data_IF_727185861371
#
_entry.id   IF_727185861371
#
_cell.length_a   1.000
_cell.length_b   1.000
_cell.length_c   1.000
_cell.angle_alpha   90.00
_cell.angle_beta   90.00
_cell.angle_gamma   90.00
#
_symmetry.space_group_name_H-M   'P 1'
#
loop_
_entity.id
_entity.type
_entity.pdbx_description
1 polymer ?
#
# COMPACT_ATOMS: atom_id res chain seq x y z
N UNK A 1 9.52 2.24 -22.26
CA UNK A 1 10.09 2.68 -21.28
C UNK A 1 9.58 2.75 -20.25
N UNK A 2 10.12 1.70 -19.40
CA UNK A 2 9.25 1.72 -18.02
C UNK A 2 9.07 2.62 -17.19
N UNK A 3 7.54 3.44 -16.59
CA UNK A 3 7.84 4.33 -15.79
C UNK A 3 8.83 4.19 -14.41
N UNK A 4 9.08 5.10 -14.01
CA UNK A 4 9.75 4.81 -12.70
C UNK A 4 8.73 4.87 -11.57
N UNK A 5 9.02 3.75 -10.67
CA UNK A 5 8.10 3.53 -9.41
C UNK A 5 8.70 4.02 -8.39
N UNK A 6 8.81 5.41 -8.47
CA UNK A 6 9.15 6.53 -7.47
C UNK A 6 8.28 7.47 -6.71
N UNK A 7 8.33 8.17 -5.98
CA UNK A 7 7.87 9.44 -5.35
C UNK A 7 7.65 10.05 -6.83
N UNK A 8 6.30 10.92 -6.92
CA UNK A 8 5.89 11.92 -7.31
C UNK A 8 6.71 13.25 -7.33
N UNK A 9 7.34 13.72 -8.21
CA UNK A 9 8.13 15.05 -8.09
C UNK A 9 7.59 15.88 -9.44
N UNK A 10 7.73 17.47 -8.60
CA UNK A 10 7.38 18.45 -9.33
C UNK A 10 7.95 19.74 -8.63
N UNK A 11 8.16 21.07 -9.27
CA UNK A 11 9.08 22.06 -8.91
C UNK A 11 7.94 23.04 -7.93
N UNK A 12 8.79 23.62 -6.74
CA UNK A 12 8.08 25.13 -6.12
C UNK A 12 8.01 26.07 -7.09
N UNK A 13 7.23 26.44 -7.74
CA UNK A 13 6.66 27.56 -8.20
C UNK A 13 6.87 29.01 -7.74
N UNK A 14 6.51 29.30 -6.23
CA UNK A 14 6.69 30.45 -5.60
C UNK A 14 7.77 30.29 -4.42
N UNK A 15 8.73 31.11 -4.57
CA UNK A 15 9.62 30.75 -3.09
C UNK A 15 9.18 30.82 -2.21
N UNK A 16 9.47 29.61 -0.61
CA UNK A 16 9.36 29.71 0.19
C UNK A 16 10.26 30.55 1.33
N UNK A 17 10.33 31.85 1.54
CA UNK A 17 11.19 32.80 2.25
C UNK A 17 11.13 33.09 3.47
N UNK A 18 10.69 32.25 4.18
CA UNK A 18 10.49 31.89 5.32
C UNK A 18 10.02 30.91 6.08
N UNK A 19 10.54 30.48 7.47
CA UNK A 19 10.40 29.17 8.18
C UNK A 19 8.78 28.69 8.45
N UNK A 20 7.79 29.47 8.34
CA UNK A 20 6.26 29.36 9.14
C UNK A 20 5.20 29.59 7.91
N UNK A 21 5.56 30.03 6.85
CA UNK A 21 4.38 29.50 6.07
C UNK A 21 4.44 28.47 5.75
N UNK A 22 2.78 27.83 5.75
CA UNK A 22 2.30 26.53 5.03
C UNK A 22 1.65 27.06 3.91
N UNK A 23 1.46 28.06 3.14
CA UNK A 23 1.16 27.91 1.50
C UNK A 23 2.07 27.92 0.33
N UNK A 24 1.93 26.31 -0.03
CA UNK A 24 2.86 26.25 -0.80
C UNK A 24 2.69 26.11 -2.21
N UNK A 25 2.61 27.06 -3.44
CA UNK A 25 2.89 27.24 -4.51
C UNK A 25 3.50 26.24 -5.66
N UNK A 26 3.26 25.49 -6.35
CA UNK A 26 3.46 24.06 -6.98
C UNK A 26 3.58 24.13 -8.57
N UNK A 27 4.19 23.79 -9.39
CA UNK A 27 4.12 23.91 -10.83
C UNK A 27 2.92 22.82 -11.21
N UNK A 28 2.31 21.80 -10.26
CA UNK A 28 1.10 21.06 -10.49
C UNK A 28 1.55 20.09 -9.27
N UNK A 29 0.19 19.79 -8.98
CA UNK A 29 0.02 19.39 -7.92
C UNK A 29 -1.05 17.66 -8.07
N UNK A 30 -1.70 17.63 -8.99
CA UNK A 30 -2.28 16.73 -9.78
C UNK A 30 -1.84 15.41 -9.37
N UNK A 31 -0.48 15.10 -9.08
CA UNK A 31 -0.12 13.67 -8.64
C UNK A 31 0.06 13.70 -7.06
N UNK A 32 -0.58 14.58 -6.41
CA UNK A 32 -0.23 14.82 -4.88
C UNK A 32 -1.60 14.06 -4.09
N UNK A 33 -2.18 13.54 -3.57
CA UNK A 33 -3.16 13.19 -2.39
C UNK A 33 -3.62 14.67 -2.03
N UNK A 34 -4.89 14.37 -1.76
CA UNK A 34 -5.82 15.49 -0.82
C UNK A 34 -5.11 15.81 0.43
N UNK A 35 -3.80 14.94 1.17
CA UNK A 35 -3.20 15.37 2.46
C UNK A 35 -2.43 14.64 2.25
N UNK A 36 -0.92 15.16 2.87
CA UNK A 36 0.68 14.30 2.87
C UNK A 36 1.58 14.69 3.31
N UNK A 37 2.40 14.40 2.78
CA UNK A 37 4.26 15.25 3.27
C UNK A 37 4.52 14.86 2.06
N UNK A 38 5.71 16.51 1.59
CA UNK A 38 6.14 16.82 0.65
C UNK A 38 7.71 16.58 1.43
N UNK A 39 8.83 16.82 0.59
CA UNK A 39 10.32 16.74 0.62
C UNK A 39 10.80 17.83 -0.53
N UNK A 40 11.11 19.24 0.61
CA UNK A 40 12.16 19.81 -0.03
C UNK A 40 13.37 20.10 0.34
N UNK A 41 14.53 19.34 -0.82
CA UNK A 41 15.90 19.36 -0.02
C UNK A 41 16.17 18.60 1.03
N UNK A 42 16.27 19.00 2.40
CA UNK A 42 16.13 18.08 3.84
C UNK A 42 15.17 18.46 4.57
N UNK A 43 14.51 19.03 3.65
CA UNK A 43 13.00 19.32 4.89
C UNK A 43 11.76 18.48 4.75
N UNK A 44 11.17 18.45 5.68
CA UNK A 44 9.62 17.41 5.24
C UNK A 44 8.41 18.56 5.77
N UNK A 45 7.55 18.65 4.96
CA UNK A 45 5.78 19.28 5.18
C UNK A 45 5.00 18.66 5.10
N UNK A 46 4.07 18.37 6.03
CA UNK A 46 2.61 18.37 6.04
C UNK A 46 1.92 19.01 5.29
N UNK A 47 0.52 18.91 4.77
CA UNK A 47 -0.25 19.55 4.03
C UNK A 47 -1.85 18.89 4.55
N UNK A 48 -2.57 19.60 4.63
CA UNK A 48 -3.48 19.16 4.87
C UNK A 48 -4.88 19.35 3.69
N UNK A 49 -4.69 19.99 2.78
CA UNK A 49 -5.25 20.17 1.59
C UNK A 49 -4.32 20.83 0.20
N UNK A 50 -4.95 20.08 -0.67
CA UNK A 50 -4.44 20.02 -1.45
C UNK A 50 -5.93 20.74 -2.61
N UNK A 51 -5.54 22.33 -3.14
CA UNK A 51 -5.81 22.66 -4.25
C UNK A 51 -5.74 22.47 -6.07
N UNK A 52 -5.98 21.66 -6.33
CA UNK A 52 -5.32 20.82 -7.76
C UNK A 52 -5.89 22.34 -8.99
N UNK A 53 -6.92 23.15 -8.84
CA UNK A 53 -6.64 24.36 -9.71
C UNK A 53 -5.97 25.28 -10.01
N UNK A 54 -5.58 25.64 -7.98
CA UNK A 54 -4.38 26.31 -8.19
C UNK A 54 -3.16 26.22 -7.52
N UNK A 55 -3.10 25.06 -7.70
CA UNK A 55 -1.81 24.15 -7.70
C UNK A 55 -1.21 24.61 -6.20
N UNK A 56 -1.90 24.22 -5.25
CA UNK A 56 -1.45 24.82 -3.68
C UNK A 56 -1.79 24.05 -3.05
N UNK A 57 -0.80 23.51 -1.88
CA UNK A 57 -0.79 22.97 -0.64
C UNK A 57 -0.78 23.89 -0.02
N UNK A 58 -1.82 23.54 1.45
CA UNK A 58 -2.24 24.06 2.30
C UNK A 58 -2.38 23.15 4.12
N UNK A 59 -2.31 23.88 4.77
CA UNK A 59 -3.37 23.71 5.93
C UNK A 59 -2.08 22.91 6.90
N UNK A 60 -0.81 22.49 6.58
CA UNK A 60 0.11 21.95 7.50
C UNK A 60 1.38 22.38 7.85
N UNK A 61 2.32 22.04 8.29
CA UNK A 61 3.22 22.17 9.67
C UNK A 61 4.48 21.84 8.57
N UNK A 62 5.74 22.87 8.73
CA UNK A 62 7.26 22.74 8.84
C UNK A 62 7.97 22.13 9.34
N UNK A 63 8.80 21.50 8.53
CA UNK A 63 9.79 21.00 9.69
C UNK A 63 9.74 19.56 10.62
N UNK A 64 8.40 18.53 9.87
CA UNK A 64 8.55 17.58 10.82
C UNK A 64 9.15 16.36 10.79
N UNK A 65 8.72 15.41 11.13
CA UNK A 65 9.71 14.26 11.78
C UNK A 65 11.10 14.36 11.89
N UNK A 66 11.45 14.82 12.25
CA UNK A 66 12.83 15.62 13.32
C UNK A 66 13.47 17.04 12.52
N UNK A 67 13.02 16.93 11.19
CA UNK A 67 13.70 17.86 9.12
C UNK A 67 13.49 19.58 10.44
N UNK A 68 14.59 20.45 9.79
CA UNK A 68 14.51 22.12 10.47
C UNK A 68 13.76 22.67 8.94
N UNK A 69 12.64 23.03 9.71
CA UNK A 69 11.96 24.16 8.51
C UNK A 69 13.16 25.22 7.97
N UNK A 70 13.41 25.44 6.56
CA UNK A 70 13.99 25.83 5.95
C UNK A 70 13.56 26.77 4.48
N UNK A 71 14.29 27.78 3.92
CA UNK A 71 13.79 28.72 2.88
C UNK A 71 14.51 27.88 1.85
N UNK A 72 13.06 27.86 0.24
CA UNK A 72 13.34 27.47 -0.25
C UNK A 72 13.30 27.98 -1.49
N UNK A 73 14.16 28.10 -2.54
CA UNK A 73 14.02 28.97 -4.02
C UNK A 73 13.00 28.34 -4.80
N UNK A 74 12.35 28.89 -5.64
CA UNK A 74 11.52 29.01 -6.93
C UNK A 74 12.31 27.85 -7.67
N UNK A 75 12.01 26.94 -8.23
CA UNK A 75 12.56 25.98 -9.02
C UNK A 75 13.01 24.50 -7.77
N UNK A 76 12.70 24.62 -7.19
CA UNK A 76 13.32 23.66 -5.92
C UNK A 76 12.65 22.27 -6.19
N UNK A 77 13.36 21.17 -5.96
CA UNK A 77 12.12 19.74 -6.54
C UNK A 77 11.37 19.99 -5.32
N UNK A 78 10.02 19.46 -5.24
CA UNK A 78 9.29 18.96 -4.48
C UNK A 78 9.26 17.61 -4.50
N UNK A 79 9.50 16.84 -3.64
CA UNK A 79 8.82 15.33 -3.97
C UNK A 79 7.67 14.95 -2.88
N UNK A 80 6.62 14.05 -3.36
CA UNK A 80 5.75 13.77 -3.02
C UNK A 80 5.92 12.32 -1.54
N UNK A 81 6.28 12.39 -0.51
CA UNK A 81 6.58 11.29 0.05
C UNK A 81 5.33 10.92 1.34
N UNK A 82 4.50 11.20 0.91
CA UNK A 82 2.79 10.80 1.88
C UNK A 82 2.90 9.05 2.24
N UNK A 83 3.46 8.37 0.86
CA UNK A 83 3.35 7.23 1.33
C UNK A 83 4.71 6.34 0.57
N UNK A 84 6.04 7.06 1.03
CA UNK A 84 6.96 6.77 1.04
C UNK A 84 8.08 7.14 2.52
N UNK A 85 8.36 5.45 3.05
CA UNK A 85 9.47 6.12 4.05
C UNK A 85 10.67 5.50 3.25
N UNK A 86 11.79 7.01 3.87
CA UNK A 86 12.86 6.30 3.45
C UNK A 86 13.48 5.17 4.27
N UNK A 87 14.64 4.65 3.83
CA UNK A 87 15.73 3.48 4.91
C UNK A 87 15.86 4.08 6.27
N UNK A 88 15.57 3.97 7.49
CA UNK A 88 15.94 4.64 8.49
C UNK A 88 14.93 5.81 8.74
N UNK A 89 13.32 5.86 8.61
CA UNK A 89 12.43 6.98 8.99
C UNK A 89 11.71 5.85 10.30
N UNK A 90 11.53 6.13 11.35
CA UNK A 90 10.81 5.54 12.17
C UNK A 90 9.32 5.37 11.32
N UNK A 91 9.05 3.94 11.34
CA UNK A 91 7.86 3.57 11.59
C UNK A 91 6.46 4.09 12.16
N UNK A 92 5.77 4.52 11.52
CA UNK A 92 4.16 5.02 12.46
C UNK A 92 3.81 3.60 13.74
N UNK A 93 3.61 4.22 14.65
CA UNK A 93 3.82 3.52 15.98
C UNK A 93 2.92 2.07 15.85
N UNK A 94 2.64 1.69 14.62
CA UNK A 94 1.43 0.68 14.33
C UNK A 94 2.43 -0.12 13.56
N UNK A 95 3.32 0.26 13.28
CA UNK A 95 4.30 -0.90 12.25
C UNK A 95 5.32 -1.68 13.08
N UNK A 96 4.90 -2.84 13.05
CA UNK A 96 5.77 -3.53 13.82
C UNK A 96 6.67 -4.28 12.37
N UNK A 97 8.30 -3.73 12.61
CA UNK A 97 8.71 -4.04 11.74
C UNK A 97 9.41 -5.70 11.89
N UNK A 98 8.42 -6.33 11.72
CA UNK A 98 8.44 -8.02 11.88
C UNK A 98 9.36 -8.31 10.21
N UNK A 99 10.38 -8.74 9.64
CA UNK A 99 10.55 -8.73 8.43
C UNK A 99 10.24 -9.82 7.95
N UNK A 100 8.76 -10.14 8.19
CA UNK A 100 8.04 -11.23 7.46
C UNK A 100 8.56 -11.96 6.12
N UNK A 101 8.73 -13.32 6.34
CA UNK A 101 8.27 -13.95 4.90
C UNK A 101 7.28 -13.57 3.77
N UNK A 102 7.71 -12.98 2.58
CA UNK A 102 6.53 -13.09 1.91
C UNK A 102 6.39 -14.03 1.10
N UNK A 103 5.10 -14.19 0.30
CA UNK A 103 4.95 -15.36 -0.51
C UNK A 103 4.17 -14.25 -1.46
N UNK A 104 5.01 -14.17 -2.84
CA UNK A 104 4.27 -13.54 -4.04
C UNK A 104 3.98 -14.02 -5.13
N UNK A 105 2.63 -13.57 -5.80
CA UNK A 105 2.10 -14.27 -6.88
C UNK A 105 1.66 -13.69 -7.71
N UNK A 106 1.44 -13.60 -8.94
CA UNK A 106 0.69 -12.95 -10.02
C UNK A 106 -0.53 -13.14 -10.56
N UNK A 107 -1.76 -12.35 -10.27
CA UNK A 107 -3.21 -12.45 -10.53
C UNK A 107 -3.38 -11.38 -11.41
N UNK A 108 -3.14 -11.59 -12.65
CA UNK A 108 -3.23 -11.36 -14.00
C UNK A 108 -2.15 -9.80 -13.73
N UNK A 109 -2.85 -8.21 -14.04
CA UNK A 109 -2.44 -7.17 -13.38
C UNK A 109 -1.73 -6.81 -11.92
N UNK A 110 -2.35 -8.04 -11.11
CA UNK A 110 -2.40 -7.62 -9.45
C UNK A 110 -1.11 -8.18 -9.26
N UNK A 111 -0.41 -8.00 -8.45
CA UNK A 111 0.33 -8.62 -7.35
C UNK A 111 -0.04 -8.92 -6.30
N UNK A 112 -0.55 -10.54 -6.01
CA UNK A 112 -0.82 -10.79 -4.56
C UNK A 112 0.41 -10.70 -3.37
N UNK A 113 0.57 -10.37 -2.43
CA UNK A 113 1.65 -10.36 -1.46
C UNK A 113 0.97 -11.03 -0.14
N UNK A 114 1.37 -12.26 0.73
CA UNK A 114 0.99 -12.51 1.61
C UNK A 114 2.40 -12.37 2.66
N UNK A 115 1.77 -11.80 3.66
CA UNK A 115 2.86 -12.50 4.78
C UNK A 115 2.79 -13.43 5.66
N UNK A 116 3.67 -14.13 6.05
CA UNK A 116 3.48 -15.52 6.62
C UNK A 116 2.86 -15.60 7.74
N UNK A 117 2.00 -16.47 8.07
CA UNK A 117 0.92 -15.70 9.48
C UNK A 117 0.12 -14.40 9.31
N UNK A 118 0.27 -14.10 8.40
CA UNK A 118 -0.41 -12.57 8.74
C UNK A 118 -1.67 -12.57 7.18
N UNK A 119 -1.74 -11.06 6.80
CA UNK A 119 -2.74 -10.94 5.95
C UNK A 119 -2.20 -11.04 4.57
N UNK A 120 -2.93 -11.25 3.43
CA UNK A 120 -2.83 -10.87 2.00
C UNK A 120 -3.36 -9.81 1.70
N UNK A 121 -2.16 -9.03 0.50
CA UNK A 121 -2.34 -7.86 -0.03
C UNK A 121 -2.93 -7.97 -1.52
N UNK A 122 -3.20 -6.88 -2.24
CA UNK A 122 -2.82 -6.60 -3.36
C UNK A 122 -2.40 -5.29 -3.82
N UNK A 123 -1.92 -5.13 -4.69
CA UNK A 123 -1.19 -4.32 -5.90
C UNK A 123 -1.62 -4.20 -6.90
N UNK A 124 -2.12 -3.50 -7.56
CA UNK A 124 -3.21 -3.16 -8.68
C UNK A 124 -1.82 -2.75 -9.88
N UNK A 125 -1.11 -3.18 -10.73
CA UNK A 125 -0.30 -2.38 -12.11
C UNK A 125 -1.10 -1.85 -13.04
N UNK A 126 -2.39 -1.96 -12.78
CA UNK A 126 -2.96 -1.41 -14.11
C UNK A 126 -3.65 -0.51 -13.79
N UNK A 127 -3.93 -0.08 -12.47
CA UNK A 127 -4.62 1.05 -11.58
C UNK A 127 -4.05 2.70 -12.05
N UNK A 128 -4.94 3.54 -12.06
CA UNK A 128 -4.24 5.01 -12.55
C UNK A 128 -3.63 5.07 -11.08
N UNK A 129 -2.33 5.86 -11.36
CA UNK A 129 -1.25 6.17 -10.29
C UNK A 129 -0.91 4.82 -9.61
N UNK A 130 -0.71 3.61 -10.03
CA UNK A 130 -0.18 2.82 -9.68
C UNK A 130 1.08 2.68 -8.75
N UNK A 131 2.00 3.69 -9.53
CA UNK A 131 3.51 3.96 -8.75
C UNK A 131 3.44 4.91 -8.01
N UNK A 132 1.89 5.39 -7.25
CA UNK A 132 1.93 6.07 -6.16
C UNK A 132 1.07 5.31 -5.17
N UNK A 133 0.65 4.40 -5.25
CA UNK A 133 -0.29 3.49 -4.20
C UNK A 133 0.38 2.22 -3.91
N UNK A 134 0.11 2.45 -2.73
CA UNK A 134 0.69 1.13 -1.75
C UNK A 134 0.10 -0.24 -2.19
N UNK A 135 0.36 -1.64 -1.92
CA UNK A 135 -0.50 -2.73 -2.12
C UNK A 135 -1.58 -2.41 -0.80
N UNK A 136 -2.80 -3.01 -0.86
CA UNK A 136 -3.90 -2.71 0.10
C UNK A 136 -4.31 -4.16 0.61
N UNK A 137 -4.69 -4.08 1.66
CA UNK A 137 -4.98 -5.77 1.97
C UNK A 137 -6.12 -6.33 1.33
N UNK A 138 -5.72 -7.23 0.68
CA UNK A 138 -7.28 -7.68 -0.24
C UNK A 138 -8.30 -8.25 1.00
N UNK A 139 -9.74 -7.24 0.25
CA UNK A 139 -10.72 -7.68 1.15
C UNK A 139 -11.11 -9.07 1.17
N UNK A 140 -12.18 -9.65 2.52
CA UNK A 140 -12.98 -10.83 2.33
C UNK A 140 -11.68 -12.15 2.63
N UNK A 141 -10.66 -11.52 2.31
CA UNK A 141 -9.44 -12.67 2.65
C UNK A 141 -8.77 -13.16 3.98
N UNK A 142 -8.80 -14.36 4.04
CA UNK A 142 -7.73 -15.25 5.41
C UNK A 142 -7.18 -13.82 6.02
N UNK A 143 -7.38 -14.01 7.31
CA UNK A 143 -6.52 -12.36 8.30
C UNK A 143 -4.89 -13.46 8.61
N UNK A 144 -5.00 -14.82 8.35
CA UNK A 144 -3.54 -15.41 8.93
C UNK A 144 -3.72 -17.00 7.82
N UNK A 145 -2.47 -16.75 7.14
CA UNK A 145 -2.16 -17.86 6.35
C UNK A 145 -0.87 -18.06 6.07
N UNK A 146 -0.14 -19.86 5.95
CA UNK A 146 1.01 -19.56 5.66
C UNK A 146 1.74 -19.60 4.07
N UNK A 147 0.65 -20.22 3.03
CA UNK A 147 1.23 -19.71 1.54
C UNK A 147 -0.21 -19.37 0.88
N UNK A 148 -0.01 -18.74 -0.03
CA UNK A 148 -0.78 -18.39 -1.41
C UNK A 148 -0.14 -18.52 -2.52
N UNK A 149 -0.86 -19.09 -3.05
CA UNK A 149 -0.78 -19.24 -5.09
C UNK A 149 -2.13 -19.10 -5.57
N UNK A 150 -1.58 -18.45 -7.09
CA UNK A 150 -2.60 -18.32 -8.34
C UNK A 150 -2.95 -19.71 -8.68
N UNK A 151 -3.89 -20.29 -8.89
CA UNK A 151 -4.25 -21.56 -9.83
C UNK A 151 -4.06 -20.82 -11.54
N UNK A 152 -3.40 -20.98 -12.20
CA UNK A 152 -3.59 -20.50 -13.45
C UNK A 152 -4.48 -21.12 -14.45
N UNK A 153 -4.87 -22.39 -14.65
CA UNK A 153 -5.96 -22.70 -15.21
C UNK A 153 -7.67 -21.81 -14.94
N UNK A 154 -7.96 -21.85 -13.82
CA UNK A 154 -8.77 -21.34 -13.12
C UNK A 154 -9.09 -20.17 -12.13
N UNK A 155 -7.74 -19.47 -12.64
CA UNK A 155 -8.04 -18.48 -11.36
C UNK A 155 -8.60 -18.28 -10.33
N UNK A 156 -8.49 -19.26 -9.71
CA UNK A 156 -8.48 -19.01 -7.89
C UNK A 156 -7.11 -18.40 -7.07
N UNK A 157 -7.62 -17.87 -6.19
CA UNK A 157 -6.35 -17.60 -5.08
C UNK A 157 -6.52 -18.62 -4.45
N UNK A 158 -5.55 -19.30 -4.12
CA UNK A 158 -5.32 -20.54 -3.19
C UNK A 158 -4.65 -20.52 -2.06
N UNK A 159 -5.23 -20.14 -0.75
CA UNK A 159 -4.21 -20.10 0.87
C UNK A 159 -3.80 -21.88 1.23
N UNK A 160 -3.08 -21.92 1.59
CA UNK A 160 -2.67 -22.97 2.55
C UNK A 160 -2.51 -22.52 3.86
N UNK A 161 -2.75 -23.44 4.96
CA UNK A 161 -2.85 -23.72 6.13
C UNK A 161 -3.16 -22.03 6.83
N UNK A 162 -4.35 -21.79 7.00
CA UNK A 162 -5.27 -20.80 6.92
C UNK A 162 -6.32 -21.08 7.75
N UNK A 163 -7.51 -19.68 8.15
CA UNK A 163 -8.41 -19.80 8.70
C UNK A 163 -9.99 -20.76 8.58
N UNK A 164 -10.54 -22.04 9.53
CA UNK A 164 -11.57 -22.43 9.34
C UNK A 164 -12.64 -21.34 8.98
N UNK A 165 -12.29 -20.44 9.77
CA UNK A 165 -13.46 -19.22 9.28
C UNK A 165 -12.62 -18.22 8.80
N UNK A 166 -13.24 -17.53 7.78
CA UNK A 166 -12.50 -16.41 7.43
C UNK A 166 -12.37 -15.45 8.36
N UNK A 167 -11.53 -14.63 8.59
CA UNK A 167 -11.26 -12.98 9.49
C UNK A 167 -11.31 -13.36 10.47
N UNK A 168 -10.99 -14.78 11.47
CA UNK A 168 -10.70 -15.25 12.98
C UNK A 168 -9.46 -16.01 12.80
N UNK A 169 -8.62 -15.56 13.06
CA UNK A 169 -7.23 -16.06 12.95
C UNK A 169 -7.21 -16.83 13.91
N UNK A 170 -7.80 -16.93 15.07
CA UNK A 170 -7.98 -18.06 16.13
C UNK A 170 -8.08 -19.19 15.46
N UNK A 171 -8.98 -19.43 14.41
CA UNK A 171 -9.35 -20.57 13.90
C UNK A 171 -8.33 -21.15 13.02
N UNK A 172 -6.91 -20.69 13.02
CA UNK A 172 -6.00 -21.30 12.09
C UNK A 172 -5.35 -22.53 12.25
N UNK A 173 -5.98 -23.52 10.65
CA UNK A 173 -5.28 -24.78 10.73
C UNK A 173 -4.25 -25.06 9.59
N UNK A 174 -3.12 -25.80 9.88
CA UNK A 174 -2.17 -25.63 9.01
C UNK A 174 -2.21 -26.76 7.57
N UNK A 175 -3.18 -27.25 8.30
CA UNK A 175 -3.77 -28.13 7.10
C UNK A 175 -5.29 -27.83 6.53
N UNK A 176 -5.33 -26.63 6.53
CA UNK A 176 -6.44 -26.14 5.74
C UNK A 176 -6.05 -25.49 4.53
N UNK A 177 -7.07 -25.90 3.56
CA UNK A 177 -7.08 -25.13 2.45
C UNK A 177 -8.32 -24.74 2.30
N UNK A 178 -7.78 -23.11 1.76
CA UNK A 178 -9.12 -22.22 1.02
C UNK A 178 -8.73 -21.61 0.27
N UNK A 179 -9.96 -21.66 -1.30
CA UNK A 179 -9.76 -21.22 -2.70
C UNK A 179 -10.55 -19.76 -2.80
N UNK A 180 -10.75 -19.23 -3.54
CA UNK A 180 -11.35 -18.42 -3.99
C UNK A 180 -12.55 -18.41 -5.19
N UNK A 181 -13.63 -17.92 -4.91
CA UNK A 181 -14.36 -18.01 -6.49
C UNK A 181 -13.59 -18.24 -7.38
N UNK A 182 -14.26 -18.60 -8.80
CA UNK A 182 -13.29 -18.06 -10.25
C UNK A 182 -13.52 -17.27 -10.80
N UNK A 183 -11.74 -16.53 -10.58
CA UNK A 183 -11.82 -15.07 -11.29
C UNK A 183 -11.69 -14.28 -10.43
N UNK A 184 -12.52 -14.57 -9.09
CA UNK A 184 -13.00 -13.16 -8.05
C UNK A 184 -12.01 -13.58 -6.62
N UNK A 185 -11.19 -12.60 -6.48
CA UNK A 185 -10.28 -12.46 -5.23
C UNK A 185 -10.89 -11.91 -4.22
N UNK A 186 -11.76 -11.92 -4.08
CA UNK A 186 -12.93 -11.32 -3.15
C UNK A 186 -13.74 -12.43 -2.38
N UNK A 187 -14.01 -13.44 -3.47
CA UNK A 187 -14.59 -13.98 -2.67
C UNK A 187 -14.94 -15.43 -1.71
N UNK A 188 -14.75 -15.90 -0.73
CA UNK A 188 -13.88 -17.29 -0.06
C UNK A 188 -14.60 -17.96 0.74
N UNK A 189 -16.01 -17.56 1.00
CA UNK A 189 -17.40 -18.25 1.49
C UNK A 189 -18.02 -19.61 0.41
N UNK A 190 -18.00 -20.46 0.66
CA UNK A 190 -18.73 -21.28 -0.76
C UNK A 190 -20.62 -21.32 -0.56
N UNK A 191 -20.91 -21.38 -1.46
CA UNK A 191 -22.37 -20.98 -1.58
C UNK A 191 -22.74 -21.74 -2.82
N UNK A 192 -23.64 -22.41 -2.85
CA UNK A 192 -24.81 -23.32 -4.11
C UNK A 192 -24.22 -22.71 -5.80
N UNK A 193 -23.77 -21.10 -5.59
CA UNK A 193 -23.94 -20.84 -6.81
C UNK A 193 -22.44 -20.39 -7.15
N UNK A 194 -21.26 -20.30 -6.26
CA UNK A 194 -19.94 -20.09 -6.81
C UNK A 194 -19.27 -21.37 -6.37
N UNK A 195 -17.64 -21.01 -7.21
CA UNK A 195 -16.60 -22.27 -6.94
C UNK A 195 -15.81 -21.91 -5.75
N UNK A 196 -16.07 -20.78 -4.69
CA UNK A 196 -15.57 -21.33 -3.51
C UNK A 196 -15.31 -22.45 -2.99
N UNK A 197 -14.41 -22.28 -2.04
CA UNK A 197 -14.02 -23.56 -1.47
C UNK A 197 -12.88 -23.94 -0.50
N UNK A 198 -13.69 -25.30 0.29
CA UNK A 198 -12.48 -25.54 1.47
C UNK A 198 -12.12 -26.82 1.15
N UNK A 199 -11.14 -27.07 1.77
CA UNK A 199 -10.21 -28.55 1.90
C UNK A 199 -9.82 -29.07 3.40
N UNK A 200 -9.69 -29.93 3.88
CA UNK A 200 -9.05 -29.99 5.49
C UNK A 200 -7.94 -31.16 5.12
N UNK A 201 -6.91 -31.07 4.45
CA UNK A 201 -5.83 -32.63 4.40
C UNK A 201 -6.18 -33.49 5.90
N UNK A 202 -6.45 -34.81 5.96
CA UNK A 202 -7.05 -35.72 6.41
C UNK A 202 -5.51 -35.95 7.43
N UNK A 203 -4.55 -36.29 7.01
CA UNK A 203 -2.94 -36.64 7.62
C UNK A 203 -2.08 -36.18 6.89
N UNK A 204 -1.94 -35.06 7.81
CA UNK A 204 -0.91 -34.41 7.89
C UNK A 204 0.58 -35.07 8.79
N UNK A 205 1.29 -35.24 8.52
CA UNK A 205 2.44 -35.77 9.18
C UNK A 205 2.80 -34.27 9.75
N UNK A 206 3.45 -34.03 11.06
CA UNK A 206 3.68 -32.94 11.86
C UNK A 206 5.00 -32.75 11.02
#
# INVERSE_FOLDING_TARGET
GGTSIGPSATTLQTALTNTTGTTIVLASTSAFPATGTIQIGTEFITYTNNNTTTNTLTGGARGVDGTTAATHSAGATVTNITNYNGWGDPASSDFTIDPGLWVLDNYGTKLIALIYNGKCFEWDASAANATANRATVLPNAPTASRHVLVSTPDRHLVFFGTETTVGDSTTKDDMFIRFSDQEDINTYTPTATNTAGTQRLADGSQ
#
